data_IF_098860677376
#
_entry.id   IF_098860677376
#
_cell.length_a   1.000
_cell.length_b   1.000
_cell.length_c   1.000
_cell.angle_alpha   90.00
_cell.angle_beta   90.00
_cell.angle_gamma   90.00
#
_symmetry.space_group_name_H-M   'P 1'
#
loop_
_entity.id
_entity.type
_entity.pdbx_description
1 polymer ?
#
# COMPACT_ATOMS: atom_id res chain seq x y z
N UNK A 1 12.34 -56.66 79.09
CA UNK A 1 13.47 -57.14 77.76
C UNK A 1 13.56 -55.49 77.26
N UNK A 2 14.73 -55.39 76.46
CA UNK A 2 15.24 -54.12 75.96
C UNK A 2 14.30 -53.56 74.98
N UNK A 3 14.27 -52.35 74.42
CA UNK A 3 14.28 -51.23 73.49
C UNK A 3 13.24 -51.76 72.25
N UNK A 4 12.80 -50.92 71.68
CA UNK A 4 13.20 -49.76 71.00
C UNK A 4 11.66 -48.74 70.73
N UNK A 5 12.56 -47.57 70.95
CA UNK A 5 11.60 -46.10 70.56
C UNK A 5 11.25 -45.60 68.84
N UNK A 6 10.63 -45.66 68.06
CA UNK A 6 10.82 -44.68 67.12
C UNK A 6 9.88 -43.57 67.60
N UNK A 7 10.70 -42.02 67.05
CA UNK A 7 9.73 -41.16 67.29
C UNK A 7 9.06 -40.72 65.96
N UNK A 8 7.68 -40.17 66.09
CA UNK A 8 6.58 -39.48 64.99
C UNK A 8 7.86 -37.96 64.74
N UNK A 9 8.09 -38.24 63.84
CA UNK A 9 8.95 -36.44 63.46
C UNK A 9 7.44 -36.01 62.26
N UNK A 10 6.67 -34.81 63.31
CA UNK A 10 5.86 -34.01 62.22
C UNK A 10 6.49 -33.24 61.09
N UNK A 11 6.96 -33.35 60.51
CA UNK A 11 7.38 -32.92 59.28
C UNK A 11 6.26 -31.51 58.51
N UNK A 12 6.22 -30.26 59.14
CA UNK A 12 5.52 -29.33 58.84
C UNK A 12 6.11 -28.79 57.43
N UNK A 13 5.68 -29.16 56.46
CA UNK A 13 6.31 -28.75 55.31
C UNK A 13 5.36 -27.05 55.05
N UNK A 14 6.11 -26.06 55.04
CA UNK A 14 5.35 -24.74 54.38
C UNK A 14 4.97 -25.05 53.07
N UNK A 15 4.06 -25.22 52.72
CA UNK A 15 3.29 -24.95 51.26
C UNK A 15 3.40 -23.32 50.67
N UNK A 16 4.75 -22.86 50.20
CA UNK A 16 4.89 -21.42 49.83
C UNK A 16 3.87 -21.53 48.38
N UNK A 17 2.87 -21.23 48.18
CA UNK A 17 2.23 -20.97 46.92
C UNK A 17 3.30 -20.43 45.88
N UNK A 18 3.95 -21.51 45.47
CA UNK A 18 4.54 -21.37 44.19
C UNK A 18 3.42 -20.55 42.65
N UNK A 19 3.54 -19.32 42.97
CA UNK A 19 2.91 -19.05 41.64
C UNK A 19 3.58 -19.17 40.08
N UNK A 20 3.22 -20.70 39.59
CA UNK A 20 3.72 -20.97 38.80
C UNK A 20 2.53 -20.22 37.50
N UNK A 21 3.79 -19.15 37.45
CA UNK A 21 3.21 -18.32 35.57
C UNK A 21 3.12 -19.69 34.97
N UNK A 22 2.12 -20.27 34.67
CA UNK A 22 2.37 -21.06 32.88
C UNK A 22 2.13 -19.99 31.91
N UNK A 23 3.39 -19.44 31.63
CA UNK A 23 3.06 -18.83 30.28
C UNK A 23 2.52 -20.20 29.19
N UNK A 24 1.71 -19.91 29.25
CA UNK A 24 0.51 -20.73 27.99
C UNK A 24 1.24 -20.44 26.85
N UNK A 25 2.16 -21.55 26.41
CA UNK A 25 2.37 -21.66 24.84
C UNK A 25 1.90 -20.89 23.86
N UNK A 26 2.21 -20.18 23.36
CA UNK A 26 1.39 -19.61 22.04
C UNK A 26 0.49 -20.31 21.53
N UNK A 27 -1.06 -19.88 21.47
CA UNK A 27 -1.88 -21.05 20.98
C UNK A 27 -1.71 -20.96 19.36
N UNK A 28 -1.11 -20.06 18.99
CA UNK A 28 -0.94 -19.53 17.24
C UNK A 28 0.50 -19.83 17.01
N UNK A 29 1.26 -20.49 15.82
CA UNK A 29 2.40 -20.32 15.17
C UNK A 29 2.37 -19.77 13.90
N UNK A 30 3.13 -18.66 13.51
CA UNK A 30 3.05 -18.26 12.31
C UNK A 30 4.03 -18.91 11.23
N UNK A 31 3.09 -19.60 10.24
CA UNK A 31 4.23 -20.49 9.25
C UNK A 31 4.57 -19.79 7.92
N UNK A 32 3.89 -18.57 7.73
CA UNK A 32 3.86 -18.04 6.37
C UNK A 32 3.63 -16.77 6.29
N UNK A 33 4.01 -15.87 5.61
CA UNK A 33 3.82 -14.37 5.27
C UNK A 33 3.65 -14.14 4.18
N UNK A 34 2.67 -13.37 3.35
CA UNK A 34 3.28 -12.79 2.08
C UNK A 34 2.29 -11.04 2.01
N UNK A 35 3.11 -10.63 1.50
CA UNK A 35 3.32 -9.05 1.60
C UNK A 35 3.33 -8.31 0.79
N UNK A 36 1.85 -7.42 -0.10
CA UNK A 36 1.88 -6.87 -0.80
C UNK A 36 1.77 -5.39 -0.94
N UNK A 37 3.19 -5.10 -1.15
CA UNK A 37 3.64 -3.16 -1.17
C UNK A 37 3.78 -2.92 -1.90
N UNK A 38 2.90 -1.60 -1.63
CA UNK A 38 3.21 -0.45 -2.99
C UNK A 38 4.30 0.00 -2.87
N UNK A 39 4.95 0.73 -3.89
CA UNK A 39 6.70 1.15 -3.77
C UNK A 39 6.37 2.81 -3.16
N UNK A 40 7.74 2.50 -2.71
CA UNK A 40 8.23 3.85 -2.34
C UNK A 40 8.21 5.03 -2.17
N UNK A 41 8.49 6.06 -1.96
CA UNK A 41 8.38 7.80 -2.28
C UNK A 41 9.19 7.57 -3.51
N UNK A 42 8.44 8.18 -4.70
CA UNK A 42 9.02 8.38 -5.81
C UNK A 42 8.66 10.00 -6.24
N UNK A 43 9.50 10.11 -7.53
CA UNK A 43 9.11 11.73 -8.10
C UNK A 43 7.83 10.90 -8.96
N UNK A 44 6.90 12.74 -9.07
CA UNK A 44 5.86 12.56 -9.91
C UNK A 44 6.11 11.74 -11.28
N UNK A 45 5.25 11.19 -11.79
CA UNK A 45 4.88 10.11 -13.09
C UNK A 45 5.14 11.10 -14.75
N UNK A 46 4.79 11.87 -14.18
CA UNK A 46 4.16 13.10 -15.12
C UNK A 46 4.47 14.53 -14.70
N UNK A 47 4.76 15.72 -16.04
CA UNK A 47 5.06 17.36 -15.59
C UNK A 47 4.38 17.47 -16.97
N UNK A 48 3.01 17.83 -16.98
CA UNK A 48 2.26 18.09 -17.94
C UNK A 48 1.79 19.95 -18.32
N UNK A 49 1.38 20.45 -18.93
CA UNK A 49 1.54 21.62 -19.76
C UNK A 49 0.03 22.00 -17.94
N UNK A 50 -0.80 20.77 -18.05
CA UNK A 50 -2.08 21.67 -17.56
C UNK A 50 -1.68 21.59 -16.45
N UNK A 51 -0.68 20.72 -15.53
CA UNK A 51 -0.14 21.01 -14.08
C UNK A 51 0.73 22.40 -13.75
N UNK A 52 1.00 23.12 -14.85
CA UNK A 52 1.55 24.43 -14.98
C UNK A 52 0.59 25.25 -14.94
N UNK A 53 -0.96 25.35 -15.78
CA UNK A 53 -2.15 25.97 -16.21
C UNK A 53 -2.98 26.05 -14.75
N UNK A 54 -2.66 25.31 -13.86
CA UNK A 54 -3.81 25.39 -12.69
C UNK A 54 -3.28 25.86 -11.71
N UNK A 55 -1.83 26.61 -11.56
CA UNK A 55 -1.21 27.36 -10.68
C UNK A 55 -0.43 28.29 -11.27
N UNK A 56 -0.05 29.55 -10.47
CA UNK A 56 0.77 30.44 -10.98
C UNK A 56 2.47 29.89 -10.97
N UNK A 57 2.26 28.96 -9.74
CA UNK A 57 3.66 29.04 -9.06
C UNK A 57 4.07 27.87 -9.76
N UNK A 58 5.76 27.74 -9.52
CA UNK A 58 6.54 26.68 -9.95
C UNK A 58 6.26 25.51 -9.83
N UNK A 59 6.33 24.66 -10.03
CA UNK A 59 6.60 23.22 -9.42
C UNK A 59 8.02 22.86 -8.77
N UNK A 60 7.98 22.38 -7.72
CA UNK A 60 9.61 21.99 -7.19
C UNK A 60 9.79 20.89 -8.23
N UNK A 61 11.71 20.97 -8.64
CA UNK A 61 12.00 19.61 -9.51
C UNK A 61 12.37 18.64 -8.20
N UNK A 62 12.56 17.44 -8.94
CA UNK A 62 12.86 16.35 -7.80
C UNK A 62 14.07 15.56 -8.29
N UNK A 63 14.94 15.36 -7.10
CA UNK A 63 16.22 14.96 -7.33
C UNK A 63 16.64 13.54 -8.17
N UNK A 64 15.72 13.15 -8.72
CA UNK A 64 15.42 12.00 -10.07
C UNK A 64 14.91 12.19 -11.01
N UNK A 65 14.87 11.15 -12.14
CA UNK A 65 14.13 11.23 -12.83
C UNK A 65 12.28 11.19 -13.12
N UNK A 66 11.75 11.52 -13.19
CA UNK A 66 10.07 11.26 -13.38
C UNK A 66 9.82 9.78 -13.10
N UNK A 67 9.04 9.38 -12.11
CA UNK A 67 8.77 8.26 -11.39
C UNK A 67 9.96 7.10 -11.15
N UNK A 68 11.00 7.87 -10.97
CA UNK A 68 11.28 6.81 -10.44
C UNK A 68 11.12 7.10 -8.81
N UNK A 69 12.34 6.47 -8.32
CA UNK A 69 12.16 6.15 -6.74
C UNK A 69 13.17 7.02 -6.10
N UNK A 70 13.00 7.88 -4.96
CA UNK A 70 13.81 8.54 -4.57
C UNK A 70 15.02 7.81 -3.80
N UNK A 71 16.47 7.80 -3.24
CA UNK A 71 17.09 7.34 -2.39
C UNK A 71 16.21 7.64 -1.03
N UNK A 72 15.74 8.94 -0.54
CA UNK A 72 15.04 8.67 1.13
C UNK A 72 14.01 8.01 0.48
N UNK A 73 12.83 7.86 -0.59
CA UNK A 73 11.86 6.59 -0.47
C UNK A 73 12.39 5.15 -0.61
N UNK A 74 13.92 4.91 -1.04
CA UNK A 74 14.19 3.57 -0.33
C UNK A 74 14.84 3.35 0.65
N UNK A 75 15.08 4.30 1.75
CA UNK A 75 15.62 4.54 3.06
C UNK A 75 14.30 4.13 4.25
N UNK A 76 13.32 4.93 3.37
CA UNK A 76 11.94 4.70 4.28
C UNK A 76 11.17 3.06 4.33
N UNK A 77 11.28 2.34 2.98
CA UNK A 77 10.68 1.22 2.51
C UNK A 77 12.32 -0.03 3.73
N UNK A 78 13.67 0.20 3.61
CA UNK A 78 14.60 -0.40 4.17
C UNK A 78 14.13 -0.15 5.71
N UNK A 79 13.13 0.92 6.44
CA UNK A 79 13.00 0.90 8.16
C UNK A 79 11.87 -0.17 7.56
N UNK A 80 10.96 -0.04 7.02
CA UNK A 80 9.95 -1.20 6.49
C UNK A 80 10.52 -3.08 6.77
N UNK A 81 11.26 -3.01 5.96
CA UNK A 81 12.35 -4.39 6.19
C UNK A 81 12.94 -4.81 7.46
N UNK A 82 13.97 -3.52 8.10
CA UNK A 82 14.27 -3.85 9.36
C UNK A 82 13.14 -4.16 10.69
N UNK A 83 11.75 -3.59 10.43
CA UNK A 83 10.98 -3.50 11.47
C UNK A 83 10.08 -5.39 11.00
N UNK A 84 10.05 -5.46 9.62
CA UNK A 84 9.41 -6.51 9.34
C UNK A 84 10.65 -7.74 9.64
N UNK A 85 11.44 -7.70 9.96
CA UNK A 85 12.87 -8.30 10.36
C UNK A 85 12.36 -8.45 11.65
N UNK A 86 12.36 -7.47 12.63
CA UNK A 86 12.13 -7.46 14.04
C UNK A 86 10.96 -8.19 14.47
N UNK A 87 9.71 -7.76 13.52
CA UNK A 87 8.89 -8.62 13.85
C UNK A 87 8.56 -9.98 13.62
N UNK A 88 9.04 -10.03 12.40
CA UNK A 88 9.32 -11.92 11.99
C UNK A 88 10.00 -12.57 12.80
N UNK A 89 11.07 -12.00 13.60
CA UNK A 89 12.12 -12.97 14.46
C UNK A 89 11.62 -13.14 15.80
N UNK A 90 10.68 -11.90 16.30
CA UNK A 90 10.07 -11.90 17.63
C UNK A 90 8.95 -13.01 17.53
N UNK A 91 8.20 -13.43 15.97
CA UNK A 91 7.31 -14.42 15.98
C UNK A 91 7.56 -15.62 15.77
N UNK A 92 9.33 -15.96 15.48
CA UNK A 92 10.18 -16.77 15.20
C UNK A 92 9.74 -17.30 13.74
N UNK A 93 9.71 -17.05 13.00
CA UNK A 93 9.27 -17.01 11.45
C UNK A 93 10.97 -16.93 10.29
N UNK A 94 11.84 -15.46 11.20
CA UNK A 94 13.39 -15.82 11.10
C UNK A 94 14.26 -15.84 12.11
N UNK A 95 15.36 -16.00 11.60
CA UNK A 95 16.59 -16.30 12.50
C UNK A 95 16.71 -15.00 13.09
N UNK A 96 17.26 -14.47 14.59
CA UNK A 96 17.67 -13.32 15.04
C UNK A 96 18.95 -13.20 14.46
N UNK A 97 20.17 -13.19 13.99
CA UNK A 97 20.47 -13.63 13.39
C UNK A 97 21.27 -14.01 12.20
N UNK A 98 22.00 -13.66 11.32
CA UNK A 98 22.49 -13.84 9.67
C UNK A 98 21.64 -13.72 8.57
N UNK A 99 21.94 -14.27 7.61
CA UNK A 99 21.17 -14.12 6.52
C UNK A 99 19.94 -15.23 6.43
N UNK A 100 19.17 -15.23 5.83
CA UNK A 100 17.98 -16.33 6.14
C UNK A 100 18.43 -17.56 5.12
N UNK A 101 17.61 -18.77 5.33
CA UNK A 101 18.01 -19.65 4.40
C UNK A 101 17.76 -19.34 3.00
N UNK A 102 18.43 -20.26 1.91
CA UNK A 102 18.34 -20.05 0.46
C UNK A 102 17.00 -20.03 0.28
N UNK A 103 15.96 -19.15 -0.28
CA UNK A 103 14.42 -19.29 -0.54
C UNK A 103 13.41 -19.09 0.33
N UNK A 104 14.08 -18.74 1.80
CA UNK A 104 13.28 -18.50 2.81
C UNK A 104 12.46 -16.96 2.86
N UNK A 105 13.24 -16.07 1.78
CA UNK A 105 12.75 -15.08 1.71
C UNK A 105 12.94 -14.78 -0.02
N UNK A 106 11.29 -14.72 -0.60
CA UNK A 106 11.16 -14.43 -2.18
C UNK A 106 10.91 -12.80 -2.22
N UNK A 107 11.15 -12.11 -3.21
CA UNK A 107 10.96 -10.93 -3.53
C UNK A 107 10.45 -11.09 -4.84
N UNK A 108 9.11 -10.61 -5.54
CA UNK A 108 8.84 -10.47 -6.61
C UNK A 108 8.67 -8.57 -7.05
N UNK A 109 8.99 -8.18 -7.75
CA UNK A 109 8.91 -6.75 -8.32
C UNK A 109 8.09 -7.13 -9.71
N UNK A 110 7.10 -6.07 -9.65
CA UNK A 110 6.71 -5.50 -11.19
C UNK A 110 8.57 -4.38 -12.16
N UNK A 111 8.04 -4.57 -13.63
CA UNK A 111 9.34 -4.31 -14.24
C UNK A 111 9.47 -2.87 -14.05
N UNK A 112 8.69 -2.27 -13.10
CA UNK A 112 9.09 -0.30 -13.29
C UNK A 112 10.57 -0.44 -12.34
N UNK A 113 11.03 1.11 -12.48
CA UNK A 113 12.22 1.40 -11.97
C UNK A 113 12.47 1.01 -10.15
N UNK A 114 10.54 1.85 -10.00
CA UNK A 114 10.87 2.07 -8.60
C UNK A 114 10.00 0.63 -7.82
N UNK A 115 9.39 0.02 -8.44
CA UNK A 115 9.45 -1.03 -7.53
C UNK A 115 9.90 -2.52 -7.34
N UNK A 116 10.91 -2.59 -8.63
CA UNK A 116 12.43 -2.80 -8.66
C UNK A 116 13.04 -2.53 -7.16
N UNK A 117 13.73 -1.18 -7.32
CA UNK A 117 14.20 -0.90 -6.48
C UNK A 117 13.37 -0.79 -5.00
N UNK A 118 12.14 -0.89 -4.88
CA UNK A 118 11.50 -1.05 -3.73
C UNK A 118 11.63 -2.52 -2.78
N UNK A 119 12.21 -3.28 -4.17
CA UNK A 119 12.52 -4.68 -3.86
C UNK A 119 13.74 -4.95 -2.74
N UNK A 120 14.37 -3.93 -3.73
CA UNK A 120 16.23 -4.05 -3.35
C UNK A 120 16.10 -3.37 -1.67
N UNK A 121 15.67 -2.11 -1.58
CA UNK A 121 15.55 -1.80 -0.43
C UNK A 121 14.89 -2.13 1.18
N UNK A 122 13.47 -3.20 0.46
CA UNK A 122 13.22 -4.08 1.53
C UNK A 122 14.02 -4.96 2.21
N UNK A 123 14.92 -5.93 1.21
CA UNK A 123 15.26 -6.87 1.14
C UNK A 123 16.71 -6.48 1.98
N UNK A 124 17.70 -5.01 1.60
CA UNK A 124 18.29 -4.10 2.75
C UNK A 124 17.92 -4.22 4.10
N UNK A 125 16.39 -3.67 4.36
CA UNK A 125 16.23 -3.45 5.59
C UNK A 125 15.93 -4.89 6.31
N UNK A 126 15.39 -5.76 5.66
CA UNK A 126 15.40 -7.03 5.90
C UNK A 126 16.50 -8.32 6.41
N UNK A 127 17.29 -7.81 5.68
CA UNK A 127 18.61 -8.83 5.59
C UNK A 127 19.82 -8.38 5.43
N UNK A 128 20.38 -6.83 6.09
CA UNK A 128 21.89 -6.24 5.49
C UNK A 128 22.66 -7.11 5.38
N UNK A 129 23.37 -6.63 4.04
CA UNK A 129 23.73 -7.28 3.46
C UNK A 129 24.27 -8.45 2.97
N UNK A 130 22.76 -9.48 2.86
CA UNK A 130 22.44 -10.96 2.32
C UNK A 130 22.08 -10.16 0.90
N UNK A 131 22.29 -11.65 0.20
CA UNK A 131 21.75 -11.47 -1.26
C UNK A 131 20.68 -12.36 -1.13
N UNK A 132 19.52 -11.33 -1.28
CA UNK A 132 18.48 -11.66 -1.73
C UNK A 132 17.96 -11.35 -3.30
N UNK A 133 17.64 -12.13 -4.22
CA UNK A 133 17.22 -11.92 -5.69
C UNK A 133 15.70 -11.08 -5.31
N UNK A 134 15.49 -10.10 -6.54
CA UNK A 134 14.40 -9.40 -6.55
C UNK A 134 14.44 -9.94 -7.93
N UNK A 135 13.33 -11.02 -7.84
CA UNK A 135 12.40 -11.51 -9.21
C UNK A 135 11.44 -10.44 -9.70
N UNK A 136 11.69 -10.73 -11.02
CA UNK A 136 10.82 -9.70 -12.36
C UNK A 136 10.71 -10.41 -13.63
N UNK A 137 9.72 -9.89 -13.80
CA UNK A 137 9.26 -10.27 -15.57
C UNK A 137 10.89 -10.48 -16.07
N UNK A 138 11.42 -11.47 -17.09
CA UNK A 138 12.17 -11.08 -18.00
C UNK A 138 12.62 -10.11 -18.39
N UNK A 139 11.34 -9.44 -19.24
CA UNK A 139 11.56 -8.83 -20.42
C UNK A 139 10.93 -7.36 -19.82
N UNK A 140 11.80 -6.68 -19.00
CA UNK A 140 11.01 -5.55 -18.62
C UNK A 140 10.93 -3.67 -19.48
N UNK A 141 10.70 -4.44 -20.76
CA UNK A 141 10.31 -3.53 -21.51
C UNK A 141 8.63 -3.35 -21.99
N UNK A 142 8.22 -5.05 -21.17
CA UNK A 142 6.94 -5.30 -21.35
C UNK A 142 6.03 -4.95 -20.46
N UNK A 143 4.94 -4.58 -19.70
CA UNK A 143 4.32 -4.81 -18.59
C UNK A 143 4.36 -6.27 -18.09
N UNK A 144 4.00 -6.16 -17.03
CA UNK A 144 3.79 -7.56 -16.49
C UNK A 144 2.56 -7.62 -16.02
N UNK A 145 1.50 -8.98 -16.50
CA UNK A 145 -0.08 -9.13 -16.34
C UNK A 145 -0.21 -9.38 -14.90
N UNK A 146 0.94 -9.91 -13.74
CA UNK A 146 0.75 -10.18 -12.41
C UNK A 146 -0.18 -8.62 -12.08
N UNK A 147 0.55 -7.61 -12.43
CA UNK A 147 0.34 -6.56 -11.64
C UNK A 147 -0.91 -6.10 -12.35
N UNK A 148 -1.17 -6.38 -13.72
CA UNK A 148 -2.39 -5.52 -14.51
C UNK A 148 -2.68 -6.41 -15.64
N UNK A 149 -3.64 -7.14 -15.58
CA UNK A 149 -3.84 -8.29 -16.67
C UNK A 149 -4.73 -7.69 -17.31
N UNK A 150 -5.53 -7.01 -17.26
CA UNK A 150 -6.43 -5.82 -18.37
C UNK A 150 -5.37 -5.35 -19.43
N UNK A 151 -4.36 -4.64 -18.84
CA UNK A 151 -3.23 -4.16 -19.59
C UNK A 151 -2.54 -4.93 -21.18
N UNK A 152 -2.50 -6.24 -19.89
CA UNK A 152 -1.88 -7.00 -21.18
C UNK A 152 -2.48 -7.84 -21.98
N UNK A 153 -3.94 -7.55 -21.97
CA UNK A 153 -5.18 -8.23 -22.85
C UNK A 153 -5.11 -9.59 -22.36
N UNK A 154 -4.79 -10.23 -21.05
CA UNK A 154 -4.77 -11.59 -20.52
C UNK A 154 -6.65 -11.94 -20.19
N UNK A 155 -7.57 -10.83 -19.45
CA UNK A 155 -8.79 -10.15 -19.36
C UNK A 155 -9.66 -9.16 -19.89
N UNK A 156 -10.60 -8.74 -19.97
CA UNK A 156 -11.36 -7.73 -20.45
C UNK A 156 -12.48 -7.27 -19.51
N UNK A 157 -12.90 -6.06 -19.29
CA UNK A 157 -13.94 -5.32 -18.53
C UNK A 157 -15.39 -5.61 -19.36
N UNK A 158 -16.25 -5.87 -18.81
CA UNK A 158 -17.80 -5.03 -19.39
C UNK A 158 -18.30 -4.15 -19.19
N UNK A 159 -17.86 -3.82 -20.33
CA UNK A 159 -17.75 -2.04 -20.37
C UNK A 159 -19.44 -1.22 -19.40
N UNK A 160 -20.43 -1.87 -19.89
CA UNK A 160 -21.72 -1.70 -19.65
C UNK A 160 -22.04 -2.05 -18.09
N UNK A 161 -21.01 -2.98 -17.36
CA UNK A 161 -21.59 -3.45 -16.41
C UNK A 161 -20.75 -2.58 -15.36
N UNK A 162 -19.17 -2.43 -15.93
CA UNK A 162 -18.23 -1.82 -15.56
C UNK A 162 -18.97 -0.04 -15.06
N UNK A 163 -19.20 0.52 -15.94
CA UNK A 163 -20.22 1.57 -15.72
C UNK A 163 -21.31 2.05 -15.08
N UNK A 164 -22.23 1.20 -15.04
CA UNK A 164 -23.40 0.60 -13.81
C UNK A 164 -22.82 0.86 -12.73
N UNK A 165 -21.83 0.00 -12.35
CA UNK A 165 -21.22 -0.29 -10.80
C UNK A 165 -20.63 1.15 -10.56
N UNK A 166 -20.04 1.56 -11.25
CA UNK A 166 -19.21 3.05 -10.62
C UNK A 166 -19.72 3.76 -10.94
N UNK A 167 -20.98 4.55 -11.64
CA UNK A 167 -21.97 5.27 -11.77
C UNK A 167 -22.84 5.36 -10.36
N UNK A 168 -23.43 4.16 -10.00
CA UNK A 168 -23.89 3.74 -8.88
C UNK A 168 -23.16 3.84 -7.60
N UNK A 169 -21.82 3.66 -7.46
CA UNK A 169 -21.09 3.96 -6.35
C UNK A 169 -21.14 5.85 -6.34
N UNK A 170 -21.00 6.28 -7.62
CA UNK A 170 -20.96 7.53 -7.40
C UNK A 170 -21.90 8.38 -7.16
N UNK A 171 -22.98 7.65 -6.28
CA UNK A 171 -24.18 8.34 -6.19
C UNK A 171 -25.73 8.32 -7.36
N UNK A 172 -24.90 8.25 -8.27
CA UNK A 172 -25.80 8.38 -10.01
C UNK A 172 -24.94 9.09 -10.74
N UNK A 173 -24.23 10.05 -10.83
CA UNK A 173 -23.53 10.75 -11.75
C UNK A 173 -22.15 11.27 -10.69
N UNK A 174 -21.07 11.61 -11.90
CA UNK A 174 -20.11 11.89 -11.67
C UNK A 174 -20.33 13.81 -10.86
N UNK A 175 -21.06 14.27 -11.63
CA UNK A 175 -21.66 15.58 -10.73
C UNK A 175 -21.80 15.79 -9.28
N UNK A 176 -22.58 14.69 -8.96
CA UNK A 176 -23.12 14.65 -7.50
C UNK A 176 -22.29 14.24 -6.92
N UNK A 177 -20.85 13.32 -7.20
CA UNK A 177 -19.77 12.73 -6.75
C UNK A 177 -18.88 13.93 -6.43
N UNK A 178 -18.77 14.65 -7.50
CA UNK A 178 -17.93 15.92 -7.31
C UNK A 178 -19.15 17.46 -6.42
N UNK A 179 -19.94 17.41 -6.57
CA UNK A 179 -20.69 18.46 -5.82
C UNK A 179 -20.78 17.81 -4.07
N UNK A 180 -20.86 16.75 -3.82
CA UNK A 180 -20.65 16.10 -2.81
C UNK A 180 -19.30 16.38 -1.80
N UNK A 181 -18.12 16.91 -2.74
CA UNK A 181 -16.69 17.22 -2.50
C UNK A 181 -16.09 18.39 -2.82
N UNK A 182 -17.36 19.43 -3.27
CA UNK A 182 -16.86 20.88 -3.21
C UNK A 182 -15.69 21.53 -2.18
N UNK A 183 -15.51 21.36 -1.09
CA UNK A 183 -14.89 21.76 0.17
C UNK A 183 -13.89 21.35 -0.01
N UNK A 184 -13.31 19.94 -0.43
CA UNK A 184 -11.88 19.47 -1.16
C UNK A 184 -11.12 20.21 -1.99
N UNK A 185 -12.48 20.22 -3.36
CA UNK A 185 -11.60 21.07 -4.80
C UNK A 185 -11.77 22.59 -4.27
N UNK A 186 -12.13 23.05 -3.36
CA UNK A 186 -11.90 24.45 -2.73
C UNK A 186 -10.18 24.69 -1.93
N UNK A 187 -10.42 23.77 -1.45
CA UNK A 187 -9.22 23.23 -0.45
C UNK A 187 -7.92 22.89 -1.39
N UNK A 188 -7.79 22.23 -2.40
CA UNK A 188 -6.86 22.30 -3.60
C UNK A 188 -6.57 23.34 -4.35
N UNK A 189 -8.05 24.38 -4.82
CA UNK A 189 -8.11 25.75 -5.21
C UNK A 189 -6.91 26.62 -4.62
N UNK A 190 -7.21 26.41 -3.20
CA UNK A 190 -6.38 27.42 -2.20
C UNK A 190 -5.31 27.51 -2.31
N UNK A 191 -4.56 25.92 -1.85
CA UNK A 191 -3.14 25.48 -2.19
C UNK A 191 -2.60 25.68 -3.44
N UNK A 192 -3.78 25.76 -4.51
CA UNK A 192 -2.73 26.01 -6.06
C UNK A 192 -2.61 27.68 -6.25
N UNK A 193 -3.20 28.05 -5.44
CA UNK A 193 -3.77 29.46 -6.02
C UNK A 193 -4.58 29.71 -7.49
N UNK A 194 -5.28 28.53 -7.98
CA UNK A 194 -5.96 28.67 -8.63
C UNK A 194 -7.11 29.62 -9.48
N UNK A 195 -7.40 30.34 -8.77
CA UNK A 195 -7.77 31.63 -9.28
C UNK A 195 -6.72 32.76 -10.15
N UNK A 196 -5.54 32.90 -9.69
CA UNK A 196 -4.37 33.54 -10.13
C UNK A 196 -3.60 32.31 -11.34
N UNK A 197 -3.96 31.46 -11.76
CA UNK A 197 -3.54 30.25 -12.89
C UNK A 197 -3.97 30.70 -13.92
N UNK A 198 -2.93 30.63 -15.18
CA UNK A 198 -3.28 30.89 -16.71
C UNK A 198 -4.74 29.68 -17.05
N UNK A 199 -5.11 28.63 -16.20
CA UNK A 199 -6.39 28.66 -16.53
C UNK A 199 -7.68 29.76 -16.65
N UNK A 200 -7.44 29.98 -15.04
CA UNK A 200 -8.45 30.97 -14.94
C UNK A 200 -8.54 32.28 -15.65
N UNK A 201 -7.51 32.74 -15.77
CA UNK A 201 -7.18 34.47 -16.00
C UNK A 201 -7.59 34.03 -17.84
N UNK A 202 -7.32 32.78 -18.58
CA UNK A 202 -7.17 32.67 -20.13
C UNK A 202 -8.88 32.17 -20.45
N UNK A 203 -9.74 32.25 -19.02
CA UNK A 203 -11.27 32.00 -19.50
C UNK A 203 -11.83 32.89 -20.39
N UNK A 204 -12.74 32.17 -21.46
CA UNK A 204 -13.36 33.49 -21.62
C UNK A 204 -14.73 34.08 -21.15
N UNK A 205 -15.38 32.96 -20.38
CA UNK A 205 -16.20 33.23 -19.64
C UNK A 205 -16.27 34.15 -17.76
N UNK A 206 -15.46 35.05 -17.74
CA UNK A 206 -15.25 35.57 -16.52
C UNK A 206 -16.28 36.31 -15.62
N UNK A 207 -17.36 36.19 -16.07
CA UNK A 207 -18.17 36.74 -15.09
C UNK A 207 -18.76 35.87 -13.98
N UNK A 208 -18.39 34.24 -13.67
CA UNK A 208 -18.68 33.57 -12.78
C UNK A 208 -17.59 32.96 -12.41
N UNK A 209 -17.73 32.40 -10.71
CA UNK A 209 -16.57 32.59 -10.37
C UNK A 209 -15.58 31.27 -11.09
N UNK A 210 -14.02 31.65 -10.79
CA UNK A 210 -13.51 30.09 -11.41
C UNK A 210 -13.09 29.29 -10.36
N UNK A 211 -13.91 27.93 -10.72
CA UNK A 211 -13.63 26.82 -10.18
C UNK A 211 -12.93 25.47 -10.87
N UNK A 212 -12.29 24.78 -10.31
CA UNK A 212 -11.68 23.27 -11.29
C UNK A 212 -12.20 22.49 -11.61
N UNK A 213 -13.77 21.95 -10.64
CA UNK A 213 -14.68 21.31 -11.46
C UNK A 213 -15.55 21.74 -12.73
N UNK A 214 -16.17 23.23 -12.63
CA UNK A 214 -16.83 23.77 -13.61
C UNK A 214 -15.64 24.21 -14.74
N UNK A 215 -14.18 24.38 -15.34
CA UNK A 215 -13.27 24.52 -15.98
C UNK A 215 -12.45 23.24 -16.29
N UNK A 216 -12.56 22.24 -15.69
CA UNK A 216 -12.46 21.21 -15.83
C UNK A 216 -13.51 19.69 -15.96
N UNK A 217 -14.48 19.59 -16.62
CA UNK A 217 -15.62 18.86 -16.37
C UNK A 217 -15.14 17.07 -16.47
N UNK A 218 -15.65 16.53 -15.53
CA UNK A 218 -14.83 14.97 -15.05
C UNK A 218 -15.66 14.38 -15.90
N UNK A 219 -14.86 12.95 -16.39
CA UNK A 219 -16.09 12.48 -17.01
C UNK A 219 -15.80 10.86 -17.19
N UNK A 220 -16.74 9.66 -16.52
CA UNK A 220 -16.12 8.25 -16.66
C UNK A 220 -15.74 7.88 -18.11
N UNK A 221 -14.60 7.40 -18.25
CA UNK A 221 -14.31 6.22 -19.50
C UNK A 221 -13.99 5.11 -18.99
N UNK A 222 -14.37 4.24 -19.86
CA UNK A 222 -14.66 2.51 -19.52
C UNK A 222 -14.41 2.07 -20.88
N UNK A 223 -13.08 1.30 -21.02
CA UNK A 223 -12.78 0.41 -22.18
C UNK A 223 -12.90 -0.66 -21.59
N UNK A 224 -12.24 -1.86 -22.78
CA UNK A 224 -12.29 -3.21 -22.59
C UNK A 224 -10.68 -3.33 -21.49
N UNK A 225 -9.74 -2.68 -21.50
CA UNK A 225 -8.70 -2.76 -21.30
C UNK A 225 -8.35 -1.74 -19.66
N UNK A 226 -9.25 -0.96 -19.54
CA UNK A 226 -9.10 0.38 -18.78
C UNK A 226 -10.00 1.09 -18.14
N UNK A 227 -10.22 1.77 -17.10
CA UNK A 227 -11.13 2.73 -16.73
C UNK A 227 -10.34 3.96 -16.39
N UNK A 228 -10.99 5.15 -16.03
CA UNK A 228 -10.61 6.26 -16.01
C UNK A 228 -11.97 7.07 -15.80
N UNK A 229 -10.80 8.44 -14.66
CA UNK A 229 -11.96 9.41 -15.14
C UNK A 229 -10.95 11.28 -15.88
N UNK A 230 -11.44 11.72 -16.48
CA UNK A 230 -11.01 12.95 -16.72
C UNK A 230 -10.99 13.95 -16.32
N UNK A 231 -10.30 15.20 -16.38
CA UNK A 231 -10.78 16.38 -15.47
C UNK A 231 -10.21 16.75 -14.34
N UNK A 232 -11.05 17.49 -13.70
CA UNK A 232 -11.20 17.49 -12.15
C UNK A 232 -10.58 16.79 -11.19
N UNK A 233 -11.51 15.76 -11.46
CA UNK A 233 -11.44 14.27 -10.41
C UNK A 233 -9.92 13.93 -10.78
N UNK A 234 -9.63 13.82 -12.11
CA UNK A 234 -8.09 12.92 -12.03
C UNK A 234 -6.96 13.86 -11.63
N UNK A 235 -7.07 15.24 -12.27
CA UNK A 235 -6.27 16.28 -11.87
C UNK A 235 -5.86 16.26 -10.48
N UNK A 236 -6.94 16.25 -9.61
CA UNK A 236 -6.86 16.39 -8.26
C UNK A 236 -6.30 15.29 -7.27
N UNK A 237 -6.85 14.05 -7.91
CA UNK A 237 -6.47 12.78 -7.34
C UNK A 237 -4.99 12.85 -7.47
N UNK A 238 -4.39 13.36 -8.64
CA UNK A 238 -2.70 13.28 -8.84
C UNK A 238 -1.97 14.67 -8.33
N UNK A 239 -2.41 15.67 -7.75
CA UNK A 239 -1.77 16.75 -7.71
C UNK A 239 -2.12 16.61 -5.85
N UNK A 240 -2.85 15.95 -5.07
CA UNK A 240 -3.00 15.93 -4.00
C UNK A 240 -1.99 14.68 -3.35
N UNK A 241 -1.79 13.62 -4.18
CA UNK A 241 -0.74 12.23 -4.17
C UNK A 241 1.18 13.14 -4.44
N UNK A 242 0.91 14.11 -5.54
CA UNK A 242 2.16 14.92 -5.35
C UNK A 242 2.72 15.61 -4.08
N UNK A 243 1.52 16.35 -3.25
CA UNK A 243 1.62 17.08 -2.17
C UNK A 243 2.06 16.42 -1.25
N UNK A 244 1.54 15.13 -1.04
CA UNK A 244 2.50 14.33 0.14
C UNK A 244 3.49 13.54 0.07
N UNK A 245 3.75 13.28 -1.70
CA UNK A 245 5.18 12.66 -1.86
C UNK A 245 5.98 13.63 -1.34
N UNK A 246 5.68 15.18 -1.65
CA UNK A 246 6.78 16.39 -1.23
C UNK A 246 6.90 16.43 -0.02
N UNK A 247 5.82 15.97 1.03
CA UNK A 247 6.12 15.92 2.56
C UNK A 247 6.62 14.67 2.70
N UNK A 248 6.51 13.45 1.96
CA UNK A 248 7.31 12.08 2.75
C UNK A 248 8.79 12.07 1.92
N UNK A 249 9.02 12.70 1.05
CA UNK A 249 10.25 13.39 0.58
C UNK A 249 11.35 14.44 1.72
N UNK A 250 10.19 15.01 2.18
CA UNK A 250 11.01 15.86 3.39
C UNK A 250 11.42 17.71 2.47
N UNK A 251 10.61 17.68 1.47
CA UNK A 251 10.58 18.73 0.91
C UNK A 251 10.89 20.16 1.67
N UNK A 252 10.97 21.60 1.51
CA UNK A 252 10.97 22.43 2.19
C UNK A 252 9.45 22.85 2.64
N UNK A 253 8.60 23.37 1.78
CA UNK A 253 7.66 23.74 1.72
C UNK A 253 6.41 22.93 0.67
N UNK A 254 6.00 22.08 0.97
CA UNK A 254 5.31 21.12 0.09
C UNK A 254 4.04 21.50 0.03
N UNK A 255 3.39 22.14 -1.38
CA UNK A 255 2.16 22.57 -1.69
C UNK A 255 2.43 24.22 -1.43
N UNK A 256 3.69 24.52 -1.64
CA UNK A 256 4.48 26.11 -1.19
C UNK A 256 3.91 26.67 0.03
N UNK A 257 4.18 25.88 0.28
CA UNK A 257 4.13 26.22 2.34
C UNK A 257 2.55 26.49 2.66
N UNK A 258 1.85 25.90 1.80
CA UNK A 258 -0.23 26.18 2.16
C UNK A 258 -0.56 25.16 3.06
N UNK A 259 0.51 24.13 2.73
CA UNK A 259 -0.43 23.05 3.27
C UNK A 259 0.41 23.03 4.67
N UNK A 260 -0.19 23.18 6.13
CA UNK A 260 -0.16 23.26 7.41
C UNK A 260 0.00 22.91 8.76
N UNK A 261 -1.55 21.69 8.33
CA UNK A 261 -2.37 20.83 9.53
C UNK A 261 -2.93 19.53 8.59
N UNK A 262 -2.79 18.62 9.42
CA UNK A 262 -3.62 17.69 9.33
C UNK A 262 -5.03 17.78 8.66
N UNK A 263 -5.72 18.43 9.39
CA UNK A 263 -7.51 18.64 9.04
C UNK A 263 -7.21 18.94 6.80
N UNK A 264 -6.01 20.00 6.23
CA UNK A 264 -5.91 19.93 5.35
C UNK A 264 -5.24 18.75 4.73
N UNK A 265 -4.30 17.97 5.32
CA UNK A 265 -4.14 16.82 4.47
C UNK A 265 -5.32 15.72 4.20
N UNK A 266 -5.96 15.32 5.33
CA UNK A 266 -6.87 14.85 5.04
C UNK A 266 -7.99 15.94 3.60
N UNK A 267 -8.43 16.47 4.18
CA UNK A 267 -9.26 17.03 2.62
C UNK A 267 -8.90 16.84 1.42
N UNK A 268 -7.37 17.36 1.57
CA UNK A 268 -6.79 17.09 0.41
C UNK A 268 -6.68 15.65 -0.16
N UNK A 269 -6.50 14.84 0.96
CA UNK A 269 -6.06 13.43 0.38
C UNK A 269 -7.21 12.00 0.26
N UNK A 270 -8.63 13.06 0.67
CA UNK A 270 -9.73 12.73 -0.14
C UNK A 270 -10.36 12.52 -1.25
N UNK A 271 -10.12 13.84 -2.18
CA UNK A 271 -9.84 13.15 -3.97
C UNK A 271 -9.65 12.54 -4.07
N UNK A 272 -7.97 12.34 -3.58
CA UNK A 272 -7.01 10.95 -4.22
C UNK A 272 -7.94 9.40 -3.89
N UNK A 273 -8.21 9.45 -2.40
CA UNK A 273 -9.13 8.57 -1.86
C UNK A 273 -10.66 8.15 -2.91
N UNK A 274 -11.05 9.05 -2.79
CA UNK A 274 -12.02 9.30 -3.41
C UNK A 274 -12.39 8.77 -5.10
N UNK A 275 -11.13 8.90 -6.06
CA UNK A 275 -10.78 8.63 -7.49
C UNK A 275 -10.41 6.63 -6.84
N UNK A 276 -9.93 6.27 -5.83
CA UNK A 276 -9.29 4.62 -5.93
C UNK A 276 -10.36 4.23 -5.53
N UNK A 277 -11.65 4.96 -4.66
CA UNK A 277 -12.96 4.11 -4.33
C UNK A 277 -13.62 3.70 -5.69
N UNK A 278 -13.61 4.82 -6.62
CA UNK A 278 -14.63 4.90 -7.71
C UNK A 278 -13.97 3.57 -8.88
N UNK A 279 -12.41 4.37 -8.86
CA UNK A 279 -11.55 3.58 -10.23
C UNK A 279 -10.76 1.67 -9.75
N UNK A 280 -10.73 1.82 -8.75
CA UNK A 280 -9.71 0.69 -8.02
C UNK A 280 -10.49 -0.19 -7.28
N UNK A 281 -11.43 0.62 -6.59
CA UNK A 281 -12.07 -0.93 -5.16
C UNK A 281 -13.63 -0.99 -5.82
N UNK A 282 -14.12 -1.00 -6.99
CA UNK A 282 -15.56 -1.35 -7.58
C UNK A 282 -15.13 -2.31 -8.40
N UNK A 283 -15.87 -3.01 -7.14
CA UNK A 283 -15.99 -5.00 -7.83
C UNK A 283 -15.83 -5.37 -8.96
N UNK A 284 -16.54 -4.76 -9.82
CA UNK A 284 -16.43 -5.32 -10.82
C UNK A 284 -15.32 -4.77 -11.96
N UNK A 285 -14.22 -3.99 -11.61
CA UNK A 285 -12.88 -3.70 -11.89
C UNK A 285 -11.68 -4.29 -11.00
N UNK A 286 -11.83 -4.35 -9.71
CA UNK A 286 -10.97 -4.92 -8.52
C UNK A 286 -10.92 -6.27 -8.50
N UNK A 287 -12.30 -7.06 -9.14
CA UNK A 287 -11.51 -8.85 -9.47
C UNK A 287 -11.14 -8.94 -10.08
N UNK A 288 -11.12 -8.52 -11.50
CA UNK A 288 -10.48 -8.84 -12.61
C UNK A 288 -9.33 -8.47 -12.68
N UNK A 289 -8.60 -7.00 -12.10
CA UNK A 289 -7.38 -6.55 -12.13
C UNK A 289 -6.37 -7.27 -10.89
N UNK A 290 -7.57 -7.82 -9.66
CA UNK A 290 -6.71 -8.56 -8.85
C UNK A 290 -6.49 -10.41 -8.68
N UNK A 291 -6.95 -10.60 -9.30
CA UNK A 291 -7.40 -12.07 -9.53
C UNK A 291 -5.69 -12.91 -10.29
N UNK A 292 -4.97 -12.28 -10.71
CA UNK A 292 -3.56 -12.96 -10.71
C UNK A 292 -2.88 -12.83 -9.46
N UNK A 293 -2.78 -11.53 -8.62
CA UNK A 293 -2.28 -11.09 -7.22
C UNK A 293 -2.81 -12.13 -5.94
N UNK A 294 -4.34 -12.53 -6.28
CA UNK A 294 -5.08 -13.22 -5.50
C UNK A 294 -4.91 -14.98 -5.63
N UNK A 295 -4.19 -15.23 -6.88
CA UNK A 295 -3.98 -16.85 -7.14
C UNK A 295 -2.69 -16.96 -6.66
N UNK A 296 -1.66 -15.57 -6.64
CA UNK A 296 -0.34 -15.92 -5.99
C UNK A 296 -0.30 -15.75 -4.62
N UNK A 297 -1.38 -15.20 -3.95
CA UNK A 297 -1.58 -15.14 -2.47
C UNK A 297 -2.02 -16.32 -2.33
N UNK A 298 -3.00 -16.42 -2.31
CA UNK A 298 -3.65 -17.57 -2.43
C UNK A 298 -2.65 -19.02 -2.40
N UNK A 299 -2.01 -19.21 -3.13
CA UNK A 299 -0.59 -19.96 -3.79
C UNK A 299 0.59 -20.04 -2.69
N UNK A 300 0.74 -19.23 -2.41
CA UNK A 300 1.85 -18.81 -1.24
C UNK A 300 1.66 -19.14 0.22
N UNK A 301 0.06 -18.45 0.53
CA UNK A 301 -0.53 -19.01 2.00
C UNK A 301 -0.75 -20.69 1.80
N UNK A 302 -1.24 -21.38 0.83
CA UNK A 302 -1.89 -22.85 0.92
C UNK A 302 -0.36 -23.63 0.83
N UNK A 303 -1.04 -24.09 2.00
CA UNK A 303 0.30 -25.84 2.50
C UNK A 303 0.63 -26.61 1.03
N UNK A 304 1.58 -26.66 0.92
CA UNK A 304 1.74 -27.98 -0.31
C UNK A 304 3.30 -27.78 -0.35
N UNK A 305 3.45 -29.34 -1.34
CA UNK A 305 5.01 -29.71 -1.07
C UNK A 305 5.66 -28.24 -2.18
N UNK A 306 6.82 -27.19 -1.60
CA UNK A 306 7.70 -26.59 -2.42
C UNK A 306 8.15 -27.12 -3.56
N UNK A 307 7.60 -26.33 -4.95
CA UNK A 307 8.22 -26.44 -5.57
C UNK A 307 8.50 -24.83 -6.32
N UNK A 308 8.78 -24.50 -7.78
CA UNK A 308 8.96 -23.91 -8.56
C UNK A 308 7.74 -23.46 -9.51
N UNK A 309 7.59 -21.99 -9.43
CA UNK A 309 6.62 -21.28 -9.54
C UNK A 309 6.54 -20.29 -10.78
N UNK A 310 6.04 -19.48 -10.96
CA UNK A 310 6.16 -17.97 -11.93
C UNK A 310 7.56 -17.05 -11.31
N UNK A 311 8.16 -16.69 -11.89
CA UNK A 311 9.46 -15.81 -12.06
C UNK A 311 10.52 -17.19 -11.47
N UNK A 312 10.64 -18.09 -11.30
CA UNK A 312 11.57 -19.17 -11.06
C UNK A 312 11.52 -18.93 -8.96
N UNK A 313 10.78 -18.62 -8.35
CA UNK A 313 10.78 -18.70 -7.13
C UNK A 313 9.87 -19.87 -6.58
N UNK A 314 10.46 -20.81 -5.84
CA UNK A 314 9.84 -21.60 -5.31
C UNK A 314 8.98 -21.51 -4.23
N UNK A 315 7.45 -21.75 -3.94
CA UNK A 315 6.31 -21.64 -3.10
C UNK A 315 5.43 -23.17 -2.74
N UNK A 316 5.50 -23.15 -1.16
CA UNK A 316 5.16 -21.88 -0.66
C UNK A 316 6.52 -21.64 0.30
N UNK A 317 6.76 -20.51 0.73
CA UNK A 317 7.88 -20.13 1.40
C UNK A 317 7.75 -19.60 2.86
N UNK A 318 8.42 -18.52 4.14
CA UNK A 318 8.17 -18.25 4.81
C UNK A 318 8.01 -16.74 4.99
N UNK A 319 8.27 -16.16 4.12
CA UNK A 319 8.03 -14.86 3.37
C UNK A 319 8.28 -14.56 1.66
N UNK A 320 7.22 -14.08 1.33
CA UNK A 320 7.09 -13.79 -0.31
C UNK A 320 6.84 -12.12 -0.24
N UNK A 321 7.40 -11.11 -0.58
CA UNK A 321 7.60 -9.56 -0.49
C UNK A 321 7.31 -9.40 -2.04
N UNK A 322 5.92 -8.87 -2.48
CA UNK A 322 5.77 -8.41 -3.92
C UNK A 322 5.43 -6.97 -4.02
N UNK A 323 6.59 -6.03 -4.78
CA UNK A 323 6.76 -4.85 -5.03
C UNK A 323 5.51 -4.26 -6.39
N UNK A 324 4.33 -3.75 -5.65
CA UNK A 324 3.62 -2.97 -6.81
C UNK A 324 3.50 -1.65 -6.63
N UNK A 325 1.85 -1.47 -7.01
CA UNK A 325 1.65 -0.22 -6.45
C UNK A 325 0.48 0.05 -5.83
N UNK A 326 -0.25 1.58 -5.69
CA UNK A 326 -0.76 2.05 -4.74
C UNK A 326 -3.00 0.90 -5.48
N UNK A 327 -3.02 1.02 -6.45
CA UNK A 327 -3.29 0.20 -7.08
C UNK A 327 -3.91 -1.21 -6.95
N UNK A 328 -2.74 -2.19 -6.57
CA UNK A 328 -3.04 -3.32 -6.41
C UNK A 328 -3.78 -3.13 -5.11
N UNK A 329 -3.00 -2.56 -4.25
CA UNK A 329 -3.32 -2.40 -2.50
C UNK A 329 -5.28 -2.28 -2.81
N UNK A 330 -5.70 -1.29 -3.72
CA UNK A 330 -6.94 -0.67 -4.02
C UNK A 330 -7.92 -1.87 -4.45
N UNK A 331 -6.96 -2.34 -5.22
CA UNK A 331 -7.88 -3.78 -6.38
C UNK A 331 -8.07 -4.33 -4.93
N UNK A 332 -6.85 -5.01 -4.33
CA UNK A 332 -7.17 -6.58 -3.62
C UNK A 332 -8.14 -6.10 -2.38
N UNK A 333 -8.06 -4.96 -2.26
CA UNK A 333 -9.45 -4.47 -1.31
C UNK A 333 -10.76 -4.43 -0.98
N UNK A 334 -10.46 -4.09 -2.79
CA UNK A 334 -11.73 -3.96 -3.68
C UNK A 334 -12.65 -5.48 -3.46
N UNK A 335 -11.83 -5.99 -3.67
CA UNK A 335 -12.14 -7.65 -4.07
C UNK A 335 -12.37 -8.33 -2.88
N UNK A 336 -11.54 -8.12 -2.13
CA UNK A 336 -11.63 -8.96 -0.85
C UNK A 336 -12.48 -8.33 -0.05
N UNK A 337 -13.35 -7.24 -0.21
CA UNK A 337 -14.34 -6.42 0.88
C UNK A 337 -13.32 -5.75 2.44
N UNK A 338 -11.92 -5.63 2.19
CA UNK A 338 -11.64 -4.90 2.80
C UNK A 338 -11.06 -3.80 3.25
N UNK A 339 -11.62 -2.71 4.20
CA UNK A 339 -12.04 -1.46 4.31
C UNK A 339 -11.19 -1.01 5.46
N UNK A 340 -10.24 0.03 5.55
CA UNK A 340 -9.74 0.50 6.21
C UNK A 340 -9.10 2.37 6.16
N UNK A 341 -9.29 2.88 6.90
CA UNK A 341 -8.62 4.06 7.46
C UNK A 341 -7.51 4.17 8.07
N UNK A 342 -6.03 5.35 7.99
CA UNK A 342 -5.03 4.60 8.64
C UNK A 342 -4.66 6.34 9.39
N UNK A 343 -4.61 5.63 10.87
CA UNK A 343 -4.61 6.96 11.87
C UNK A 343 -3.57 7.57 11.58
N UNK A 344 -3.10 8.66 11.46
CA UNK A 344 -2.04 9.77 10.88
C UNK A 344 -1.23 9.78 9.30
N UNK A 345 -2.03 8.95 8.52
CA UNK A 345 -1.81 8.58 7.30
C UNK A 345 -2.78 9.26 6.46
N UNK A 346 -3.26 10.24 5.43
CA UNK A 346 -4.18 10.71 4.79
C UNK A 346 -4.29 9.54 3.43
N UNK A 347 -3.59 9.16 2.68
CA UNK A 347 -3.96 8.49 1.82
C UNK A 347 -3.67 7.01 2.28
N UNK A 348 -5.15 5.92 1.41
CA UNK A 348 -5.46 4.65 2.44
C UNK A 348 -4.50 3.81 1.69
N UNK A 349 -3.54 3.92 0.52
CA UNK A 349 -2.67 3.06 -0.07
C UNK A 349 -1.20 3.73 -0.20
N UNK A 350 -0.58 4.56 1.06
CA UNK A 350 0.41 5.49 1.36
C UNK A 350 1.92 4.47 0.46
N UNK A 351 2.86 5.22 -0.11
CA UNK A 351 4.13 4.91 -0.36
C UNK A 351 4.80 3.72 0.70
N UNK A 352 4.79 2.36 -0.01
CA UNK A 352 5.30 1.67 1.32
C UNK A 352 4.36 1.07 1.96
N UNK A 353 3.04 1.63 1.71
CA UNK A 353 2.21 0.71 2.79
C UNK A 353 1.95 -0.75 2.35
N UNK A 354 1.99 -1.93 2.96
CA UNK A 354 1.56 -3.01 2.72
C UNK A 354 0.53 -3.47 3.58
N UNK A 355 0.13 -4.66 2.26
CA UNK A 355 -0.84 -5.12 2.74
C UNK A 355 -0.75 -6.88 2.87
N UNK A 356 -0.92 -7.18 4.49
CA UNK A 356 0.09 -7.98 5.01
C UNK A 356 -0.95 -9.58 4.92
N UNK A 357 -0.47 -10.45 4.69
CA UNK A 357 -1.70 -11.72 4.81
C UNK A 357 -0.48 -12.88 5.53
N UNK A 358 -1.52 -13.12 5.92
CA UNK A 358 -0.31 -14.40 7.50
C UNK A 358 -1.29 -15.47 7.42
N UNK A 359 -0.31 -17.10 7.34
CA UNK A 359 -0.74 -18.00 7.91
C UNK A 359 -0.45 -18.40 8.81
N UNK A 360 -1.04 -18.48 10.17
CA UNK A 360 -0.88 -19.09 11.44
C UNK A 360 -1.62 -20.54 11.63
N UNK A 361 -0.82 -21.53 12.54
CA UNK A 361 -1.30 -22.63 12.51
C UNK A 361 -1.86 -22.61 14.12
N UNK A 362 -3.04 -22.94 14.69
CA UNK A 362 -3.24 -23.33 15.60
C UNK A 362 -2.69 -24.66 16.53
N UNK A 363 -1.83 -24.57 17.37
CA UNK A 363 -0.86 -25.62 17.70
C UNK A 363 -1.79 -26.90 18.44
N UNK A 364 -3.07 -26.66 19.25
CA UNK A 364 -4.09 -27.08 19.73
C UNK A 364 -4.69 -28.56 18.78
N UNK A 365 -5.04 -28.16 17.40
CA UNK A 365 -5.40 -28.93 16.50
C UNK A 365 -4.86 -29.30 14.83
N UNK A 366 -4.02 -28.06 14.80
CA UNK A 366 -3.20 -28.01 13.66
C UNK A 366 -3.93 -27.07 12.32
N UNK A 367 -5.13 -26.67 12.65
CA UNK A 367 -6.17 -26.18 12.40
C UNK A 367 -4.98 -24.73 11.08
N UNK A 368 -5.32 -24.53 9.97
CA UNK A 368 -4.96 -23.04 9.72
C UNK A 368 -5.40 -21.84 9.69
N UNK A 369 -5.48 -20.73 9.83
CA UNK A 369 -6.35 -19.36 10.14
C UNK A 369 -5.27 -18.28 8.72
N UNK A 370 -5.98 -17.00 8.62
CA UNK A 370 -5.57 -16.64 7.41
C UNK A 370 -5.73 -15.27 8.38
N UNK A 371 -5.08 -14.46 8.84
CA UNK A 371 -4.92 -12.69 8.99
C UNK A 371 -4.10 -12.10 8.62
N UNK A 372 -5.21 -10.96 8.15
CA UNK A 372 -4.99 -9.72 7.08
C UNK A 372 -4.71 -8.55 7.65
N UNK A 373 -3.78 -7.51 7.56
CA UNK A 373 -3.42 -6.31 8.23
C UNK A 373 -2.99 -5.19 7.33
N UNK A 374 -3.11 -4.02 7.79
CA UNK A 374 -2.42 -3.12 6.86
C UNK A 374 -1.53 -2.40 7.71
N UNK A 375 -0.22 -2.45 7.44
CA UNK A 375 1.38 -1.66 7.78
C UNK A 375 1.65 -0.69 7.27
N UNK A 376 2.21 0.29 7.68
CA UNK A 376 2.02 1.29 6.90
C UNK A 376 3.01 2.73 8.05
N UNK A 377 3.87 3.17 7.24
CA UNK A 377 4.22 4.48 8.33
C UNK A 377 2.97 5.65 7.74
N UNK A 378 3.12 6.22 9.28
CA UNK A 378 2.34 7.58 8.91
C UNK A 378 3.08 8.93 8.40
N UNK A 379 2.34 9.74 8.01
CA UNK A 379 2.95 10.83 7.28
C UNK A 379 3.69 11.56 8.29
N UNK A 380 4.08 11.51 8.85
CA UNK A 380 5.03 12.25 10.27
C UNK A 380 6.39 11.34 10.50
N UNK A 381 5.89 10.22 10.27
CA UNK A 381 7.21 9.20 10.27
C UNK A 381 7.91 9.47 8.77
N UNK A 382 7.06 9.19 7.94
CA UNK A 382 7.82 9.99 6.52
C UNK A 382 8.10 10.62 6.18
N UNK A 383 7.93 12.16 7.06
CA UNK A 383 8.33 13.23 7.18
C UNK A 383 9.82 13.48 8.10
N UNK A 384 10.00 12.68 9.12
CA UNK A 384 10.97 13.17 9.92
C UNK A 384 12.31 11.87 10.13
N UNK A 385 11.89 10.78 8.60
CA UNK A 385 12.52 9.79 8.36
C UNK A 385 13.09 9.09 9.53
#
# INVERSE_FOLDING_TARGET
MKAILIPFLSLLIPLTPQSAFAQSEPELKLESVVIVSRHGVRAPTKATQLMQDVTPDAWPTWPVKLGWLTPRGGELIAYLGHYQRQRLVADGLLAKKGCPQSGQVAIIADVDERTRKTGEAFAAGLAPDCAITVHTQADTSSPDPLFNPLKTGVCQLDNANVTDAILSRAGGSIADFTGHRQTAFRELERVLNFPQSNLCLKREKQDESCSLTQALPSELKVSADNVSLTGAVSLASMLTEIFLLQQAQGMPEPGWGRITDSHQWNTLLSLHNAQFYLLQRTPEVARSRATPLLDLIKTALTPHPPQKQAYGVTLPTSVLFIAGHDTNLANLGGALELNWTLPGQPDNTPPGGELVFERWRRLSDNSQWIQVSLVFQTLQQMRDK
#
